data_IF_641286903538
#
_entry.id   IF_641286903538
#
_cell.length_a   1.000
_cell.length_b   1.000
_cell.length_c   1.000
_cell.angle_alpha   90.00
_cell.angle_beta   90.00
_cell.angle_gamma   90.00
#
_symmetry.space_group_name_H-M   'P 1'
#
loop_
_entity.id
_entity.type
_entity.pdbx_description
1 polymer ?
#
# COMPACT_ATOMS: atom_id res chain seq x y z
N UNK A 1 -5.09 13.00 9.28
CA UNK A 1 -6.29 11.32 9.00
C UNK A 1 -5.38 10.68 9.62
N UNK A 2 -4.26 9.70 9.20
CA UNK A 2 -3.49 9.02 10.28
C UNK A 2 -2.47 9.79 11.22
N UNK A 3 -3.24 9.66 12.74
CA UNK A 3 -2.51 10.56 13.99
C UNK A 3 -1.11 9.98 14.18
N UNK A 4 -1.51 8.49 13.87
CA UNK A 4 -0.16 7.74 14.26
C UNK A 4 1.00 7.65 13.59
N UNK A 5 0.66 8.32 12.28
CA UNK A 5 2.01 8.42 11.35
C UNK A 5 2.90 9.88 11.44
N UNK A 6 2.15 10.59 12.57
CA UNK A 6 3.07 11.66 12.90
C UNK A 6 4.30 11.50 13.83
N UNK A 7 4.22 10.26 14.41
CA UNK A 7 5.48 10.14 15.21
C UNK A 7 6.92 10.48 14.83
N UNK A 8 7.92 10.35 15.79
CA UNK A 8 9.26 9.68 15.09
C UNK A 8 9.97 11.02 14.15
N UNK A 9 9.55 12.38 13.96
CA UNK A 9 9.92 13.23 13.39
C UNK A 9 9.00 13.34 12.11
N UNK A 10 8.09 12.42 11.60
CA UNK A 10 7.36 12.71 10.59
C UNK A 10 5.99 13.69 10.52
N UNK A 11 5.86 14.52 11.62
CA UNK A 11 5.42 15.37 11.63
C UNK A 11 4.70 16.69 10.89
N UNK A 12 6.14 16.50 10.23
CA UNK A 12 6.28 17.73 8.77
C UNK A 12 5.79 17.34 7.57
N UNK A 13 5.21 16.42 7.32
CA UNK A 13 5.00 15.45 5.88
C UNK A 13 3.73 15.54 5.76
N UNK A 14 3.22 16.32 4.22
CA UNK A 14 2.44 16.61 3.75
C UNK A 14 1.86 15.60 2.78
N UNK A 15 0.46 15.65 1.79
CA UNK A 15 0.60 14.91 0.86
C UNK A 15 1.18 15.07 -0.43
N UNK A 16 1.51 16.28 -0.52
CA UNK A 16 2.36 16.64 -1.40
C UNK A 16 3.87 15.52 -1.55
N UNK A 17 4.53 15.62 -0.41
CA UNK A 17 5.95 15.09 0.26
C UNK A 17 5.70 13.30 0.00
N UNK A 18 4.45 13.11 -0.07
CA UNK A 18 4.01 11.43 -0.28
C UNK A 18 4.09 11.20 -1.96
N UNK A 19 3.40 11.98 -2.51
CA UNK A 19 3.13 11.51 -3.55
C UNK A 19 4.07 12.12 -4.68
N UNK A 20 5.05 12.65 -4.04
CA UNK A 20 6.67 13.32 -4.94
C UNK A 20 7.67 12.45 -4.50
N UNK A 21 7.81 11.48 -3.41
CA UNK A 21 8.72 10.59 -3.30
C UNK A 21 10.20 11.65 -2.20
N UNK A 22 9.57 12.86 -1.72
CA UNK A 22 9.96 13.62 -1.00
C UNK A 22 9.64 13.31 0.49
N UNK A 23 9.09 12.55 1.07
CA UNK A 23 8.81 12.44 2.39
C UNK A 23 9.67 11.83 3.51
N UNK A 24 10.78 10.92 2.95
CA UNK A 24 11.95 11.06 3.71
C UNK A 24 11.89 9.16 4.16
N UNK A 25 10.64 9.12 3.91
CA UNK A 25 10.05 7.50 4.60
C UNK A 25 11.31 6.73 3.48
N UNK A 26 11.19 5.34 3.95
CA UNK A 26 12.11 4.41 3.36
C UNK A 26 11.33 3.23 2.99
N UNK A 27 12.05 2.45 1.75
CA UNK A 27 10.80 1.49 1.79
C UNK A 27 10.29 0.20 2.79
N UNK A 28 8.97 -0.07 2.30
CA UNK A 28 8.26 -1.27 3.30
C UNK A 28 9.34 -1.83 3.81
N UNK A 29 9.68 -2.64 5.14
CA UNK A 29 10.46 -3.67 5.12
C UNK A 29 9.92 -4.89 4.48
N UNK A 30 10.35 -5.84 3.87
CA UNK A 30 10.10 -7.21 3.62
C UNK A 30 9.52 -7.83 4.57
N UNK A 31 9.90 -7.55 5.82
CA UNK A 31 9.49 -8.74 6.89
C UNK A 31 8.14 -8.88 6.87
N UNK A 32 7.29 -7.21 7.13
CA UNK A 32 6.23 -7.04 7.57
C UNK A 32 5.29 -7.34 6.51
N UNK A 33 5.64 -7.55 5.11
CA UNK A 33 4.45 -8.12 4.34
C UNK A 33 4.05 -9.42 4.71
N UNK A 34 2.40 -9.72 3.93
CA UNK A 34 1.96 -11.06 4.17
C UNK A 34 2.82 -11.67 3.57
N UNK A 35 3.28 -13.01 4.93
CA UNK A 35 3.43 -14.01 5.15
C UNK A 35 2.76 -15.39 4.51
N UNK A 36 1.40 -15.37 4.25
CA UNK A 36 1.12 -16.73 3.94
C UNK A 36 0.12 -16.17 2.82
N UNK A 37 -0.53 -17.06 2.06
CA UNK A 37 -1.95 -16.84 1.18
C UNK A 37 -3.25 -16.40 2.08
N UNK A 38 -3.24 -17.20 3.31
CA UNK A 38 -4.69 -16.98 3.99
C UNK A 38 -4.75 -15.90 5.18
N UNK A 39 -3.64 -15.32 5.03
CA UNK A 39 -3.68 -14.36 5.74
C UNK A 39 -5.13 -13.06 5.88
N UNK A 40 -5.59 -12.62 7.09
CA UNK A 40 -6.61 -11.72 6.84
C UNK A 40 -5.71 -10.16 6.08
N UNK A 41 -6.55 -9.85 4.65
CA UNK A 41 -5.85 -8.81 4.22
C UNK A 41 -5.79 -7.57 5.21
N UNK A 42 -7.06 -6.95 6.15
CA UNK A 42 -7.46 -6.29 6.91
C UNK A 42 -6.43 -6.00 7.76
N UNK A 43 -5.63 -7.26 8.55
CA UNK A 43 -4.96 -7.58 9.73
C UNK A 43 -3.40 -7.53 9.07
N UNK A 44 -3.07 -7.67 7.80
CA UNK A 44 -2.02 -7.65 7.25
C UNK A 44 -1.67 -5.94 6.75
N UNK A 45 -2.53 -5.61 6.43
CA UNK A 45 -2.17 -3.65 6.06
C UNK A 45 -2.74 -3.10 6.73
N UNK A 46 -3.55 -3.56 8.39
CA UNK A 46 -3.03 -2.65 9.61
C UNK A 46 -1.73 -2.89 10.16
N UNK A 47 -0.64 -3.86 10.11
CA UNK A 47 0.21 -4.37 10.53
C UNK A 47 1.56 -3.13 9.67
N UNK A 48 0.98 -3.42 8.42
CA UNK A 48 2.35 -2.70 7.44
C UNK A 48 2.16 -1.49 7.34
N UNK A 49 0.57 -0.60 8.36
CA UNK A 49 0.79 0.61 8.28
C UNK A 49 1.07 0.58 9.58
N UNK A 50 1.15 0.16 10.40
CA UNK A 50 1.64 0.19 11.59
C UNK A 50 3.06 0.32 11.96
N UNK A 51 3.85 -0.19 11.13
CA UNK A 51 5.19 -0.68 10.94
C UNK A 51 5.64 0.84 10.42
N UNK A 52 5.14 1.21 9.28
CA UNK A 52 5.67 2.13 8.83
C UNK A 52 5.55 3.86 9.96
N UNK A 53 4.57 3.36 10.45
CA UNK A 53 4.17 4.78 11.12
C UNK A 53 5.45 4.77 12.17
N UNK A 54 5.90 3.18 12.65
CA UNK A 54 6.77 3.15 13.74
C UNK A 54 8.65 3.76 13.32
N UNK A 55 8.45 3.57 11.83
CA UNK A 55 9.78 4.06 11.01
C UNK A 55 10.28 5.35 11.22
N UNK A 56 11.47 5.73 11.25
CA UNK A 56 11.40 6.68 11.53
C UNK A 56 12.14 7.29 9.79
N UNK A 57 12.33 8.52 9.25
CA UNK A 57 12.20 8.71 8.17
C UNK A 57 13.92 9.30 8.02
N UNK A 58 14.69 8.43 7.02
CA UNK A 58 15.69 8.79 6.37
C UNK A 58 16.71 10.11 6.53
N UNK A 59 15.84 11.05 5.82
CA UNK A 59 16.06 12.42 5.38
C UNK A 59 14.85 12.84 5.99
N UNK A 60 14.81 14.68 6.08
CA UNK A 60 14.03 15.30 6.43
C UNK A 60 12.82 15.53 5.35
N UNK A 61 11.74 15.74 5.34
CA UNK A 61 11.33 16.07 4.46
C UNK A 61 11.03 17.10 3.85
N UNK A 62 10.82 17.05 2.55
CA UNK A 62 11.22 17.59 1.43
C UNK A 62 12.69 18.04 0.90
N UNK A 63 13.72 17.14 1.66
CA UNK A 63 15.38 17.29 1.37
C UNK A 63 15.69 16.79 -0.31
N UNK A 64 15.13 15.50 -0.28
CA UNK A 64 15.72 15.03 -1.84
C UNK A 64 14.41 14.16 -2.10
N UNK A 65 14.09 13.61 -3.32
CA UNK A 65 13.85 12.77 -4.06
C UNK A 65 14.04 10.83 -3.75
N UNK A 66 13.33 10.38 -3.28
CA UNK A 66 14.20 8.70 -3.24
C UNK A 66 12.21 8.51 -3.13
N UNK A 67 12.35 7.20 -3.77
CA UNK A 67 11.21 6.42 -4.36
C UNK A 67 10.76 5.47 -3.01
N UNK A 68 9.86 5.57 -2.48
CA UNK A 68 9.39 5.01 -1.40
C UNK A 68 7.81 4.28 -1.86
N UNK A 69 7.49 2.94 -1.72
CA UNK A 69 6.66 2.51 -1.49
C UNK A 69 5.60 2.53 -0.18
N UNK A 70 6.19 2.62 1.06
CA UNK A 70 5.89 3.01 2.04
C UNK A 70 5.07 4.75 2.10
N UNK A 71 5.09 5.67 1.18
CA UNK A 71 4.92 6.80 1.02
C UNK A 71 3.50 6.51 0.52
N UNK A 72 3.00 5.44 -0.50
CA UNK A 72 1.82 5.22 -0.54
C UNK A 72 1.17 4.27 -0.50
N UNK A 73 1.40 3.65 0.81
CA UNK A 73 0.75 2.71 1.27
C UNK A 73 -0.16 3.60 2.35
N UNK A 74 0.76 4.59 2.70
CA UNK A 74 0.47 5.90 4.06
C UNK A 74 -0.74 6.57 3.13
N UNK A 75 -0.73 6.57 1.82
CA UNK A 75 -1.70 7.57 0.71
C UNK A 75 -2.77 6.83 1.08
N UNK A 76 -3.17 5.20 0.85
CA UNK A 76 -3.93 4.70 0.40
C UNK A 76 -4.57 4.55 2.02
N UNK A 77 -3.83 4.43 3.06
CA UNK A 77 -4.69 4.75 4.52
C UNK A 77 -5.30 5.62 4.61
N UNK A 78 -4.68 7.17 4.09
CA UNK A 78 -5.35 8.27 3.69
C UNK A 78 -6.65 8.19 3.36
N UNK A 79 -6.67 7.61 2.04
CA UNK A 79 -7.65 7.50 1.58
C UNK A 79 -8.88 6.98 2.35
N UNK A 80 -8.53 5.28 2.53
CA UNK A 80 -9.78 4.27 3.42
C UNK A 80 -9.97 5.25 4.68
N UNK A 81 -9.21 6.07 5.19
CA UNK A 81 -9.54 6.82 6.26
C UNK A 81 -10.87 8.19 6.36
N UNK A 82 -10.16 9.09 4.73
CA UNK A 82 -11.03 9.60 4.84
C UNK A 82 -12.45 9.68 3.79
N UNK A 83 -12.46 8.48 2.89
CA UNK A 83 -13.72 8.03 2.62
C UNK A 83 -14.43 6.70 3.22
N UNK A 84 -13.49 6.10 4.09
CA UNK A 84 -14.59 5.26 4.99
C UNK A 84 -14.71 3.81 4.70
N UNK A 85 -14.21 3.71 3.44
CA UNK A 85 -14.09 2.32 2.68
C UNK A 85 -12.61 1.72 2.96
N UNK A 86 -12.58 0.31 2.81
CA UNK A 86 -11.30 0.33 2.29
C UNK A 86 -10.64 0.43 0.74
N UNK A 87 -9.14 0.67 1.12
CA UNK A 87 -8.36 1.44 -0.30
C UNK A 87 -8.80 0.67 -1.63
N UNK A 88 -8.41 -0.64 -1.60
CA UNK A 88 -9.28 -1.41 -2.82
C UNK A 88 -10.48 -1.20 -3.04
N UNK A 89 -11.23 -0.96 -2.21
CA UNK A 89 -12.77 -1.05 -2.72
C UNK A 89 -12.92 0.36 -3.42
N UNK A 90 -12.47 1.40 -2.68
CA UNK A 90 -12.60 2.87 -3.13
C UNK A 90 -11.84 2.69 -4.61
N UNK A 91 -10.79 2.30 -4.95
CA UNK A 91 -10.14 2.58 -6.17
C UNK A 91 -11.18 1.43 -6.75
N UNK A 92 -11.69 0.44 -6.85
CA UNK A 92 -12.57 -0.34 -7.62
C UNK A 92 -13.60 0.44 -8.35
N UNK A 93 -13.99 0.95 -7.08
CA UNK A 93 -15.50 1.65 -7.46
C UNK A 93 -15.79 3.28 -7.88
N UNK A 94 -14.14 3.95 -7.61
CA UNK A 94 -14.30 5.57 -8.07
C UNK A 94 -13.22 5.07 -9.42
N UNK A 95 -12.56 4.39 -9.73
CA UNK A 95 -11.70 4.59 -10.55
C UNK A 95 -11.58 3.15 -11.82
N UNK A 96 -11.55 2.23 -11.20
CA UNK A 96 -11.62 0.97 -12.21
C UNK A 96 -12.94 0.64 -12.91
N UNK A 97 -14.25 0.45 -12.06
CA UNK A 97 -15.60 0.43 -13.10
C UNK A 97 -15.79 1.62 -13.77
N UNK A 98 -16.18 2.67 -13.32
CA UNK A 98 -15.76 4.02 -14.41
C UNK A 98 -14.97 3.97 -15.51
N UNK A 99 -14.08 3.42 -15.23
CA UNK A 99 -13.04 2.73 -16.67
C UNK A 99 -13.39 1.80 -17.24
N UNK A 100 -14.46 1.01 -17.12
CA UNK A 100 -14.43 -0.26 -17.68
C UNK A 100 -13.41 -1.63 -17.81
N UNK A 101 -12.62 -1.20 -16.66
CA UNK A 101 -11.31 -1.88 -16.23
C UNK A 101 -12.06 -3.06 -15.15
N UNK A 102 -12.79 -4.15 -15.76
CA UNK A 102 -13.61 -5.06 -14.69
C UNK A 102 -12.20 -6.03 -14.27
N UNK A 103 -11.73 -6.49 -14.69
CA UNK A 103 -9.82 -6.93 -14.80
C UNK A 103 -8.99 -6.22 -14.21
N UNK A 104 -9.29 -5.27 -12.40
CA UNK A 104 -8.00 -5.05 -12.36
C UNK A 104 -8.59 -4.77 -11.25
N UNK A 105 -6.97 -4.95 -10.16
CA UNK A 105 -7.41 -5.04 -8.61
C UNK A 105 -6.16 -4.67 -8.04
N UNK A 106 -6.38 -4.17 -6.80
CA UNK A 106 -5.61 -3.95 -5.74
C UNK A 106 -5.91 -4.74 -4.60
N UNK A 107 -4.33 -5.61 -4.20
CA UNK A 107 -4.78 -7.11 -3.50
C UNK A 107 -5.85 -8.12 -3.96
N UNK A 108 -5.42 -8.60 -4.99
CA UNK A 108 -6.44 -9.51 -5.94
C UNK A 108 -6.62 -10.70 -5.16
N UNK A 109 -7.58 -11.17 -5.15
CA UNK A 109 -8.41 -12.11 -3.67
C UNK A 109 -7.54 -13.52 -4.28
N UNK A 110 -7.21 -14.50 -3.27
CA UNK A 110 -6.61 -15.90 -3.86
C UNK A 110 -6.94 -16.47 -4.70
N UNK A 111 -9.16 -16.51 -4.53
CA UNK A 111 -9.68 -17.18 -5.54
C UNK A 111 -9.05 -16.69 -7.15
N UNK A 112 -9.34 -15.75 -7.18
CA UNK A 112 -8.93 -15.06 -8.58
C UNK A 112 -7.55 -15.08 -8.71
N UNK A 113 -6.63 -14.98 -8.08
CA UNK A 113 -5.40 -15.45 -8.38
C UNK A 113 -5.54 -16.93 -8.80
N UNK A 114 -5.79 -17.92 -8.01
CA UNK A 114 -5.63 -19.48 -8.47
C UNK A 114 -6.34 -19.35 -10.34
N UNK A 115 -7.72 -18.92 -10.28
CA UNK A 115 -8.15 -18.36 -11.37
C UNK A 115 -7.33 -18.43 -13.04
N UNK A 116 -6.20 -17.12 -12.99
CA UNK A 116 -5.17 -16.66 -13.28
C UNK A 116 -4.19 -17.23 -13.45
N UNK A 117 -3.65 -18.94 -12.76
CA UNK A 117 -2.73 -19.38 -12.45
C UNK A 117 -2.70 -20.69 -13.48
N UNK A 118 -4.13 -21.05 -13.26
CA UNK A 118 -4.41 -21.50 -15.10
C UNK A 118 -4.46 -21.69 -16.41
N UNK A 119 -4.20 -20.54 -16.40
CA UNK A 119 -4.16 -19.78 -17.65
C UNK A 119 -3.29 -19.85 -18.50
N UNK A 120 -2.73 -19.69 -19.76
CA UNK A 120 -1.62 -19.37 -20.47
C UNK A 120 -1.09 -18.01 -19.95
N UNK A 121 0.00 -18.22 -19.07
CA UNK A 121 0.60 -17.07 -18.73
C UNK A 121 1.65 -16.71 -19.94
N UNK A 122 2.44 -15.05 -19.86
CA UNK A 122 3.25 -15.02 -20.75
C UNK A 122 4.66 -15.63 -19.62
N UNK A 123 4.47 -15.40 -18.51
CA UNK A 123 5.29 -15.73 -17.18
C UNK A 123 5.06 -16.37 -15.83
N UNK A 124 5.66 -17.52 -15.45
CA UNK A 124 5.23 -18.16 -14.59
C UNK A 124 4.80 -17.28 -13.06
N UNK A 125 4.21 -17.31 -12.36
CA UNK A 125 4.41 -17.36 -10.95
C UNK A 125 5.10 -18.34 -9.90
N UNK A 126 5.46 -17.83 -9.60
CA UNK A 126 6.62 -18.20 -8.46
C UNK A 126 5.74 -18.27 -7.65
N UNK A 127 5.19 -19.03 -6.82
CA UNK A 127 4.72 -19.43 -5.64
C UNK A 127 5.92 -19.92 -4.69
N UNK A 128 6.86 -18.91 -3.70
CA UNK A 128 7.62 -19.53 -2.79
C UNK A 128 6.74 -20.35 -2.01
N UNK A 129 7.21 -21.57 -2.15
CA UNK A 129 6.33 -22.19 -0.88
C UNK A 129 7.23 -22.62 0.67
#
# INVERSE_FOLDING_TARGET
>A
YVVEFARHGKGGVCVEHLLTHTSGLPLVDGSVLPLTPNEDPDAAWARVVASICDEPPAHPPGACCMYSDAAFVILGELVSRVDGRPFPLYIREEVFLPLDLVDCHIGMDHSAFLRYAEEDRIAPLTTQG
#
